data_IF_048027583652
#
_entry.id   IF_048027583652
#
_cell.length_a   1.000
_cell.length_b   1.000
_cell.length_c   1.000
_cell.angle_alpha   90.00
_cell.angle_beta   90.00
_cell.angle_gamma   90.00
#
_symmetry.space_group_name_H-M   'P 1'
#
loop_
_entity.id
_entity.type
_entity.pdbx_description
1 polymer ?
#
# COMPACT_ATOMS: atom_id res chain seq x y z
N UNK A 1 7.85 -5.14 -32.12
CA UNK A 1 8.81 -4.57 -31.17
C UNK A 1 9.47 -5.59 -30.64
N UNK A 2 10.66 -5.79 -30.74
CA UNK A 2 11.86 -6.79 -29.53
C UNK A 2 11.50 -6.78 -28.21
N UNK A 3 10.25 -8.01 -27.49
CA UNK A 3 10.64 -8.26 -26.28
C UNK A 3 11.59 -9.02 -25.58
N UNK A 4 12.37 -7.66 -25.22
CA UNK A 4 13.97 -7.84 -24.13
C UNK A 4 12.73 -8.79 -23.02
N UNK A 5 13.39 -10.51 -23.21
CA UNK A 5 12.72 -11.16 -22.29
C UNK A 5 13.39 -11.07 -20.98
N UNK A 6 12.03 -10.38 -20.51
CA UNK A 6 11.99 -10.02 -19.05
C UNK A 6 11.88 -11.27 -18.13
N UNK A 7 12.51 -11.48 -16.76
CA UNK A 7 13.69 -10.36 -16.18
C UNK A 7 14.77 -10.46 -16.56
N UNK A 8 15.29 -9.63 -16.76
CA UNK A 8 16.85 -9.57 -17.18
C UNK A 8 17.22 -9.84 -16.10
N UNK A 9 19.44 -10.31 -15.83
CA UNK A 9 19.63 -10.59 -15.11
C UNK A 9 19.57 -9.64 -13.67
N UNK A 10 20.14 -8.15 -13.89
CA UNK A 10 20.00 -7.21 -12.69
C UNK A 10 18.27 -7.29 -12.29
N UNK A 11 17.31 -7.35 -13.02
CA UNK A 11 16.06 -7.69 -12.92
C UNK A 11 15.38 -8.96 -11.69
N UNK A 12 16.05 -10.23 -12.13
CA UNK A 12 16.27 -11.27 -11.04
C UNK A 12 16.38 -11.54 -9.90
N UNK A 13 18.05 -10.77 -10.03
CA UNK A 13 18.64 -10.84 -8.50
C UNK A 13 17.90 -9.56 -7.75
N UNK A 14 17.25 -8.66 -8.15
CA UNK A 14 16.48 -7.32 -7.33
C UNK A 14 15.44 -7.91 -7.10
N UNK A 15 14.41 -8.73 -7.77
CA UNK A 15 13.47 -9.60 -8.02
C UNK A 15 13.57 -10.36 -6.64
N UNK A 16 14.54 -11.43 -6.64
CA UNK A 16 14.42 -12.01 -5.84
C UNK A 16 14.74 -11.74 -4.20
N UNK A 17 15.57 -10.67 -4.45
CA UNK A 17 15.52 -10.37 -2.94
C UNK A 17 14.29 -9.25 -2.10
N UNK A 18 13.89 -8.66 -3.53
CA UNK A 18 12.55 -8.28 -2.68
C UNK A 18 11.14 -8.61 -2.43
N UNK A 19 10.71 -9.45 -3.36
CA UNK A 19 9.55 -10.84 -3.24
C UNK A 19 10.32 -11.57 -2.11
N UNK A 20 11.38 -12.42 -1.79
CA UNK A 20 11.29 -12.86 -0.54
C UNK A 20 11.51 -11.92 0.61
N UNK A 21 12.25 -10.98 1.06
CA UNK A 21 11.93 -9.61 1.95
C UNK A 21 10.04 -9.07 2.07
N UNK A 22 9.31 -9.12 0.80
CA UNK A 22 7.74 -8.78 1.01
C UNK A 22 7.50 -9.33 1.74
N UNK A 23 7.67 -11.02 1.10
CA UNK A 23 6.86 -12.05 1.41
C UNK A 23 7.24 -12.33 3.28
N UNK A 24 8.42 -12.41 3.41
CA UNK A 24 8.97 -12.42 4.98
C UNK A 24 7.90 -11.56 6.05
N UNK A 25 7.69 -10.40 5.65
CA UNK A 25 7.02 -9.08 6.18
C UNK A 25 5.82 -9.43 6.43
N UNK A 26 4.74 -9.80 5.02
CA UNK A 26 3.55 -10.44 4.58
C UNK A 26 3.21 -11.37 6.12
N UNK A 27 4.47 -12.38 5.83
CA UNK A 27 4.10 -13.42 6.74
C UNK A 27 3.52 -13.21 8.21
N UNK A 28 4.94 -12.41 8.28
CA UNK A 28 5.27 -11.85 10.23
C UNK A 28 3.66 -10.88 10.13
N UNK A 29 3.74 -10.12 9.76
CA UNK A 29 2.24 -9.14 9.57
C UNK A 29 1.20 -9.46 9.98
N UNK A 30 0.53 -10.58 8.58
CA UNK A 30 -0.58 -10.82 9.16
C UNK A 30 -1.15 -11.97 10.40
N UNK A 31 0.32 -12.31 10.88
CA UNK A 31 -0.12 -12.78 12.26
C UNK A 31 -0.73 -12.09 13.31
N UNK A 32 -1.86 -13.02 13.93
CA UNK A 32 -1.81 -11.94 15.18
C UNK A 32 -0.70 -11.45 16.64
N UNK A 33 0.49 -12.48 16.57
CA UNK A 33 1.44 -12.62 17.45
C UNK A 33 2.03 -11.11 17.35
N UNK A 34 1.73 -10.42 15.85
CA UNK A 34 2.62 -9.30 15.56
C UNK A 34 2.13 -7.71 16.05
N UNK A 35 0.83 -8.08 16.12
CA UNK A 35 0.03 -7.05 16.91
C UNK A 35 0.28 -7.18 18.39
N UNK A 36 1.00 -8.18 18.81
CA UNK A 36 1.31 -7.82 20.25
C UNK A 36 2.42 -7.47 20.55
N UNK A 37 3.14 -7.03 19.55
CA UNK A 37 4.76 -6.43 19.87
C UNK A 37 4.89 -4.89 19.67
N UNK A 38 5.81 -4.75 19.98
CA UNK A 38 5.85 -2.83 20.74
C UNK A 38 5.78 -2.24 18.95
N UNK A 39 5.30 -1.06 19.25
CA UNK A 39 4.65 0.10 18.61
C UNK A 39 5.54 0.38 17.60
N UNK A 40 6.60 0.85 18.17
CA UNK A 40 7.96 0.74 16.93
C UNK A 40 8.30 0.13 15.95
N UNK A 41 8.35 -0.95 16.93
CA UNK A 41 8.82 -2.60 16.15
C UNK A 41 8.12 -2.81 14.83
N UNK A 42 6.71 -2.44 15.43
CA UNK A 42 4.99 -2.83 13.99
C UNK A 42 5.83 -1.77 13.21
N UNK A 43 5.60 -0.38 13.10
CA UNK A 43 5.82 0.42 12.70
C UNK A 43 7.16 0.96 11.73
N UNK A 44 8.14 0.52 12.12
CA UNK A 44 9.24 -0.32 11.23
C UNK A 44 9.16 -0.86 10.09
N UNK A 45 7.86 -2.42 10.67
CA UNK A 45 7.92 -3.51 9.59
C UNK A 45 7.24 -3.06 8.98
N UNK A 46 6.01 -1.99 8.80
CA UNK A 46 5.02 -1.63 8.08
C UNK A 46 6.01 -0.64 6.78
N UNK A 47 6.47 0.30 7.66
CA UNK A 47 7.56 1.30 6.62
C UNK A 47 8.49 0.59 5.59
N UNK A 48 8.98 -0.72 6.05
CA UNK A 48 9.69 -1.64 5.31
C UNK A 48 9.27 -2.13 4.45
N UNK A 49 7.87 -2.99 4.69
CA UNK A 49 6.42 -3.11 3.76
C UNK A 49 6.19 -2.50 2.43
N UNK A 50 5.70 -1.15 2.90
CA UNK A 50 5.61 -0.38 1.86
C UNK A 50 7.12 0.22 1.07
N UNK A 51 7.86 0.53 1.54
CA UNK A 51 8.96 0.53 0.75
C UNK A 51 9.57 -0.46 -0.12
N UNK A 52 9.55 -1.84 0.01
CA UNK A 52 10.00 -2.92 -0.90
C UNK A 52 8.66 -3.01 -1.69
N UNK A 53 7.35 -2.65 -1.66
CA UNK A 53 5.93 -3.17 -2.35
C UNK A 53 6.83 -1.71 -3.10
N UNK A 54 7.26 -0.30 -2.80
CA UNK A 54 7.18 0.70 -3.87
C UNK A 54 8.39 0.19 -4.87
N UNK A 55 9.13 -0.35 -4.30
CA UNK A 55 10.39 -0.46 -5.61
C UNK A 55 9.74 -2.02 -6.62
N UNK A 56 9.38 -2.85 -6.07
CA UNK A 56 8.76 -4.10 -6.79
C UNK A 56 7.65 -3.24 -7.85
N UNK A 57 6.70 -2.17 -7.37
CA UNK A 57 5.96 -1.23 -8.53
C UNK A 57 6.96 -0.79 -9.75
N UNK A 58 8.26 -0.43 -9.85
CA UNK A 58 9.02 -0.02 -11.01
C UNK A 58 9.62 -0.74 -12.10
N UNK A 59 9.04 -2.42 -11.53
CA UNK A 59 8.98 -3.71 -12.89
C UNK A 59 7.77 -3.92 -13.28
N UNK A 60 8.13 -3.24 -14.49
CA UNK A 60 6.74 -3.41 -15.82
C UNK A 60 5.67 -4.35 -15.61
N UNK A 61 5.97 -5.30 -15.58
CA UNK A 61 5.14 -6.26 -15.37
C UNK A 61 3.70 -6.32 -14.40
N UNK A 62 4.43 -5.86 -13.18
CA UNK A 62 3.49 -5.67 -12.11
C UNK A 62 2.84 -4.79 -12.54
N UNK A 63 3.00 -3.55 -12.85
CA UNK A 63 1.94 -3.08 -13.61
C UNK A 63 1.17 -3.10 -14.34
N UNK A 64 1.40 -4.00 -15.20
CA UNK A 64 0.54 -4.66 -16.22
C UNK A 64 -0.83 -5.40 -15.54
N UNK A 65 -0.50 -5.85 -14.70
CA UNK A 65 -1.33 -6.78 -13.44
C UNK A 65 -2.43 -5.56 -13.11
N UNK A 66 -1.71 -4.51 -12.60
CA UNK A 66 -2.55 -3.39 -11.61
C UNK A 66 -3.06 -2.92 -12.70
N UNK A 67 -2.84 -2.52 -14.14
CA UNK A 67 -3.83 -2.15 -15.05
C UNK A 67 -4.46 -3.03 -15.29
N UNK A 68 -4.53 -4.29 -15.78
CA UNK A 68 -5.58 -5.78 -15.73
C UNK A 68 -6.96 -5.34 -14.67
N UNK A 69 -6.05 -5.32 -13.65
CA UNK A 69 -6.99 -5.39 -12.07
C UNK A 69 -7.96 -4.53 -12.20
N UNK A 70 -7.60 -3.07 -12.58
CA UNK A 70 -8.45 -1.98 -12.61
C UNK A 70 -9.28 -1.68 -13.98
N UNK A 71 -8.84 -2.37 -14.79
CA UNK A 71 -10.22 -2.91 -15.60
C UNK A 71 -10.93 -4.12 -15.76
N UNK A 72 -10.30 -5.10 -15.23
CA UNK A 72 -11.41 -6.38 -15.72
C UNK A 72 -11.30 -7.08 -13.97
N UNK A 73 -11.49 -6.34 -12.61
CA UNK A 73 -11.72 -7.03 -11.64
C UNK A 73 -11.89 -6.81 -10.52
N UNK A 74 -11.86 -5.48 -9.59
CA UNK A 74 -12.10 -4.54 -8.54
C UNK A 74 -13.05 -3.49 -9.44
N UNK A 75 -14.34 -3.35 -7.97
CA UNK A 75 -15.22 -1.90 -8.04
C UNK A 75 -14.01 -1.45 -8.72
N UNK A 76 -14.58 -0.17 -9.71
CA UNK A 76 -13.17 0.60 -10.22
C UNK A 76 -12.91 1.80 -8.78
N UNK A 77 -13.68 2.38 -8.55
CA UNK A 77 -13.41 2.96 -6.85
C UNK A 77 -12.51 2.45 -6.09
N UNK A 78 -12.56 1.35 -5.86
CA UNK A 78 -12.23 0.33 -4.49
C UNK A 78 -10.69 0.34 -5.22
N UNK A 79 -10.26 0.34 -6.28
CA UNK A 79 -8.96 0.22 -7.11
C UNK A 79 -8.51 1.31 -6.99
N UNK A 80 -8.87 2.03 -7.17
CA UNK A 80 -8.57 3.47 -7.59
C UNK A 80 -8.28 4.25 -6.08
N UNK A 81 -8.94 4.23 -5.01
CA UNK A 81 -8.99 4.36 -3.66
C UNK A 81 -7.99 3.38 -3.26
N UNK A 82 -7.88 2.57 -3.04
CA UNK A 82 -6.44 1.44 -2.57
C UNK A 82 -5.48 2.01 -3.10
N UNK A 83 -5.28 2.34 -4.11
CA UNK A 83 -3.74 2.52 -4.85
C UNK A 83 -3.46 3.97 -4.36
N UNK A 84 -3.77 5.03 -4.37
CA UNK A 84 -4.25 6.47 -4.01
C UNK A 84 -3.88 6.24 -2.39
N UNK A 85 -4.40 5.60 -1.52
CA UNK A 85 -4.11 5.12 -0.19
C UNK A 85 -2.74 4.62 0.08
N UNK A 86 -2.79 3.71 -0.29
CA UNK A 86 -1.36 2.81 -0.56
C UNK A 86 -0.03 3.93 -0.60
N UNK A 87 0.04 4.70 -1.67
CA UNK A 87 1.11 5.43 -2.08
C UNK A 87 0.72 7.10 -1.25
N UNK A 88 -0.24 7.40 -0.75
CA UNK A 88 -0.48 7.99 0.79
C UNK A 88 0.64 7.87 1.89
N UNK A 89 -0.02 6.76 2.32
CA UNK A 89 0.49 6.22 3.74
C UNK A 89 2.05 5.89 3.34
N UNK A 90 2.85 5.28 2.37
CA UNK A 90 4.29 5.36 1.86
C UNK A 90 4.36 6.99 2.28
N UNK A 91 3.90 7.52 1.48
CA UNK A 91 4.64 9.01 1.29
C UNK A 91 5.25 9.83 2.40
N UNK A 92 3.49 9.44 3.20
CA UNK A 92 4.20 10.06 5.15
C UNK A 92 4.67 9.29 5.68
N UNK A 93 5.06 7.90 5.29
CA UNK A 93 6.36 7.58 6.51
C UNK A 93 7.78 7.23 5.99
N UNK A 94 7.89 7.96 4.65
CA UNK A 94 8.75 7.87 4.36
C UNK A 94 9.52 9.43 4.01
N UNK A 95 8.77 10.78 3.83
CA UNK A 95 8.49 11.49 3.56
C UNK A 95 8.99 12.65 5.73
N UNK A 96 8.18 11.95 6.41
CA UNK A 96 8.23 12.14 7.73
C UNK A 96 8.64 11.03 8.52
N UNK A 97 10.48 11.01 8.47
CA UNK A 97 10.87 9.99 9.71
C UNK A 97 10.65 10.39 10.71
N UNK A 98 10.30 11.19 11.16
CA UNK A 98 10.44 11.80 12.99
C UNK A 98 9.41 11.33 13.32
N UNK A 99 8.58 10.13 13.23
CA UNK A 99 7.32 9.83 13.41
C UNK A 99 7.93 8.19 14.33
N UNK A 100 7.00 7.73 15.29
CA UNK A 100 7.31 6.87 15.41
C UNK A 100 6.76 5.49 16.04
N UNK A 101 5.50 6.03 15.67
CA UNK A 101 4.73 4.66 15.67
C UNK A 101 3.31 5.49 15.15
N UNK A 102 2.37 4.96 14.40
CA UNK A 102 0.95 5.00 13.69
C UNK A 102 0.52 5.80 13.98
N UNK A 103 0.12 5.83 15.04
CA UNK A 103 -0.79 6.69 16.04
C UNK A 103 -0.51 8.64 15.92
N UNK A 104 1.14 8.72 16.35
CA UNK A 104 1.88 9.72 16.27
C UNK A 104 1.71 10.62 14.90
N UNK A 105 1.46 9.75 13.68
CA UNK A 105 1.78 9.96 12.52
C UNK A 105 0.72 11.01 12.05
N UNK A 106 1.17 12.16 11.68
CA UNK A 106 0.41 13.61 11.55
C UNK A 106 0.85 14.53 10.40
N UNK A 107 -0.34 15.33 9.77
CA UNK A 107 0.60 16.27 8.63
C UNK A 107 -0.71 17.44 8.58
N UNK A 108 -0.37 18.26 8.29
CA UNK A 108 -0.97 19.90 8.18
C UNK A 108 -0.77 20.29 6.54
N UNK A 109 -0.83 21.71 6.32
CA UNK A 109 -1.15 21.58 4.85
C UNK A 109 0.07 22.66 4.45
N UNK A 110 0.69 23.04 5.40
CA UNK A 110 2.11 23.45 5.65
C UNK A 110 3.13 22.71 5.83
N UNK A 111 3.64 21.70 6.31
CA UNK A 111 4.21 20.73 6.76
C UNK A 111 4.69 19.99 5.35
N UNK A 112 2.90 19.99 4.25
CA UNK A 112 3.11 18.70 3.27
C UNK A 112 3.56 19.44 2.44
N UNK A 113 3.85 21.13 2.48
CA UNK A 113 4.08 21.88 1.25
C UNK A 113 5.61 22.39 1.58
N UNK A 114 6.13 22.28 2.19
CA UNK A 114 7.27 23.15 3.24
C UNK A 114 8.45 23.42 1.97
N UNK A 115 8.63 22.35 0.97
CA UNK A 115 9.29 22.11 -0.23
C UNK A 115 8.78 22.66 -1.36
N UNK A 116 8.15 22.21 -1.80
CA UNK A 116 7.07 22.34 -2.72
C UNK A 116 5.77 21.95 -2.36
N UNK A 117 4.80 23.13 -3.35
CA UNK A 117 3.19 23.31 -3.01
C UNK A 117 2.83 21.83 -3.91
N UNK A 118 1.79 20.96 -3.98
CA UNK A 118 1.36 20.09 -4.84
C UNK A 118 1.77 18.74 -5.22
N UNK A 119 2.22 18.59 -3.83
CA UNK A 119 3.10 17.00 -4.29
C UNK A 119 2.14 16.10 -3.89
N UNK A 120 2.71 14.58 -3.88
CA UNK A 120 1.59 13.74 -3.64
C UNK A 120 0.85 13.54 -2.46
N UNK A 121 1.15 13.93 -1.37
CA UNK A 121 0.19 13.80 0.25
C UNK A 121 -1.06 15.26 0.10
N UNK A 122 -0.37 16.27 -0.65
CA UNK A 122 -1.15 17.75 -0.61
C UNK A 122 -1.90 17.22 -1.64
N UNK A 123 -2.25 16.73 -2.92
CA UNK A 123 -2.94 15.90 -3.61
C UNK A 123 -4.01 15.16 -3.50
N UNK A 124 -3.47 14.03 -2.54
CA UNK A 124 -4.54 13.41 -1.90
C UNK A 124 -5.40 13.56 -1.12
N UNK A 125 -4.83 14.64 -0.16
CA UNK A 125 -5.86 15.48 0.69
C UNK A 125 -6.71 16.40 0.02
N UNK A 126 -6.40 17.08 -0.68
CA UNK A 126 -7.30 18.02 -1.32
C UNK A 126 -8.25 17.23 -2.11
N UNK A 127 -7.59 15.94 -3.16
CA UNK A 127 -8.81 14.79 -3.55
C UNK A 127 -9.76 14.15 -2.81
N UNK A 128 -9.50 13.98 -1.86
CA UNK A 128 -10.07 13.16 -0.45
C UNK A 128 -11.14 13.76 0.39
N UNK A 129 -11.30 15.19 0.27
CA UNK A 129 -11.69 15.85 1.53
C UNK A 129 -12.96 15.83 1.27
N UNK A 130 -13.46 15.86 2.53
CA UNK A 130 -15.02 15.61 2.27
C UNK A 130 -15.82 14.86 1.77
N UNK A 131 -14.90 13.73 1.06
CA UNK A 131 -15.91 12.76 0.33
C UNK A 131 -15.93 11.97 1.90
N UNK A 132 -15.87 11.63 2.93
CA UNK A 132 -16.70 10.90 4.27
C UNK A 132 -16.14 9.79 4.38
N UNK A 133 -16.39 8.64 4.99
CA UNK A 133 -16.67 7.46 5.17
C UNK A 133 -16.41 6.52 4.04
N UNK A 134 -15.56 5.66 3.54
CA UNK A 134 -15.59 4.72 2.95
C UNK A 134 -15.41 3.19 3.54
N UNK A 135 -16.60 2.44 3.30
CA UNK A 135 -16.31 0.97 4.58
C UNK A 135 -15.71 -0.05 3.49
N UNK A 136 -14.74 -0.89 3.87
CA UNK A 136 -14.60 -2.08 3.17
C UNK A 136 -14.90 -3.28 3.98
N UNK A 137 -14.83 -4.50 3.20
CA UNK A 137 -14.43 -5.77 3.94
C UNK A 137 -13.67 -6.73 2.94
N UNK A 138 -13.34 -7.61 3.95
CA UNK A 138 -12.40 -8.62 3.10
C UNK A 138 -12.39 -9.84 3.93
N UNK A 139 -12.53 -10.98 2.94
CA UNK A 139 -12.13 -12.38 3.79
C UNK A 139 -10.80 -12.73 4.14
N UNK A 140 -10.20 -12.82 5.44
CA UNK A 140 -9.24 -13.49 5.67
C UNK A 140 -9.48 -14.93 5.56
N UNK A 141 -8.92 -15.53 4.51
CA UNK A 141 -9.04 -16.67 4.22
C UNK A 141 -8.36 -17.44 5.13
N UNK A 142 -7.26 -17.82 5.85
CA UNK A 142 -6.63 -18.37 6.64
C UNK A 142 -7.42 -18.25 8.10
N UNK A 143 -8.05 -17.55 8.31
CA UNK A 143 -8.81 -17.00 9.82
C UNK A 143 -10.13 -17.61 9.62
N UNK A 144 -10.78 -17.90 8.43
CA UNK A 144 -12.03 -18.06 7.98
C UNK A 144 -12.81 -16.80 8.84
N UNK A 145 -12.96 -15.61 8.38
CA UNK A 145 -13.24 -14.78 8.56
C UNK A 145 -13.51 -13.41 8.03
N UNK A 146 -14.38 -12.33 8.22
CA UNK A 146 -14.76 -11.23 7.48
C UNK A 146 -14.20 -10.23 8.31
N UNK A 147 -13.33 -9.25 7.43
CA UNK A 147 -12.50 -8.42 8.61
C UNK A 147 -13.46 -7.07 7.60
N UNK A 148 -13.37 -5.76 8.27
CA UNK A 148 -13.95 -4.48 8.25
C UNK A 148 -13.01 -3.43 8.29
N UNK A 149 -12.84 -2.47 7.67
CA UNK A 149 -12.64 -1.43 7.36
C UNK A 149 -12.95 -0.19 7.08
N UNK A 150 -12.73 0.77 7.92
CA UNK A 150 -13.31 2.44 7.33
C UNK A 150 -12.14 2.78 7.34
N UNK A 151 -11.92 3.67 5.85
CA UNK A 151 -11.61 4.62 5.39
C UNK A 151 -12.26 5.95 5.62
N UNK A 152 -11.70 7.07 6.59
CA UNK A 152 -12.35 8.44 7.07
C UNK A 152 -11.50 9.25 6.27
N UNK A 153 -12.39 10.26 5.21
CA UNK A 153 -11.24 11.24 4.88
C UNK A 153 -11.64 13.00 5.71
N UNK A 154 -10.60 13.36 5.66
CA UNK A 154 -10.72 14.94 6.38
C UNK A 154 -12.00 15.31 6.09
N UNK A 155 -12.82 15.94 6.97
CA UNK A 155 -13.67 16.90 6.52
C UNK A 155 -13.04 18.38 6.03
N UNK A 156 -12.06 18.80 6.30
CA UNK A 156 -11.26 19.68 5.84
C UNK A 156 -9.92 19.48 5.65
N UNK A 157 -9.21 20.04 4.82
CA UNK A 157 -7.99 20.42 4.81
C UNK A 157 -7.41 21.95 5.03
N UNK A 158 -6.73 21.97 6.18
CA UNK A 158 -6.58 23.59 6.30
C UNK A 158 -5.45 23.56 7.44
N UNK A 159 -4.99 24.79 7.07
CA UNK A 159 -3.48 24.93 7.24
C UNK A 159 -3.20 24.48 9.07
N UNK A 160 -4.24 25.19 10.08
CA UNK A 160 -4.20 24.90 11.03
C UNK A 160 -4.52 23.78 11.91
N UNK A 161 -5.22 22.64 10.81
CA UNK A 161 -5.74 21.54 11.30
C UNK A 161 -4.49 20.78 10.89
N UNK A 162 -4.36 19.20 12.02
CA UNK A 162 -3.88 18.17 12.22
C UNK A 162 -4.65 17.07 10.94
N UNK A 163 -4.18 16.98 10.10
CA UNK A 163 -4.67 15.50 10.04
C UNK A 163 -3.88 14.33 10.67
N UNK A 164 -4.21 13.06 11.48
CA UNK A 164 -3.64 12.24 11.79
C UNK A 164 -4.08 10.77 10.73
N UNK A 165 -3.06 10.21 10.48
CA UNK A 165 -3.02 9.04 9.99
C UNK A 165 -4.60 7.77 10.51
N UNK A 166 -4.34 7.89 11.68
CA UNK A 166 -5.01 6.69 12.73
C UNK A 166 -6.39 7.22 12.08
N UNK A 167 -6.89 8.68 12.37
CA UNK A 167 -8.32 8.83 11.63
C UNK A 167 -8.57 8.79 10.76
N UNK A 168 -7.69 8.56 9.60
CA UNK A 168 -8.09 8.25 8.01
C UNK A 168 -8.02 6.94 8.22
N UNK A 169 -7.68 5.73 8.87
CA UNK A 169 -7.41 4.23 8.89
C UNK A 169 -6.55 3.91 9.91
N UNK A 170 -7.26 2.93 10.58
CA UNK A 170 -6.45 2.20 11.53
C UNK A 170 -5.54 1.24 11.08
N UNK A 171 -4.19 1.38 12.28
CA UNK A 171 -3.36 0.87 12.01
C UNK A 171 -3.38 -0.98 11.64
N UNK A 172 -4.64 -1.98 12.50
CA UNK A 172 -4.49 -3.24 12.53
C UNK A 172 -4.98 -3.63 11.31
N UNK A 173 -6.74 -3.20 10.88
CA UNK A 173 -6.73 -3.66 9.97
C UNK A 173 -6.91 -2.71 8.58
N UNK A 174 -6.35 -1.68 8.77
CA UNK A 174 -5.61 -1.13 7.42
C UNK A 174 -4.54 -1.30 7.07
N UNK A 175 -3.21 -1.79 7.43
CA UNK A 175 -1.84 -2.49 7.40
C UNK A 175 -2.15 -3.91 6.73
N UNK A 176 -2.95 -5.01 7.85
CA UNK A 176 -3.97 -5.95 7.19
C UNK A 176 -4.23 -5.99 5.43
N UNK A 177 -5.60 -5.31 5.37
CA UNK A 177 -5.76 -5.00 3.84
C UNK A 177 -5.30 -4.54 3.08
N UNK A 178 -3.66 -3.61 3.16
CA UNK A 178 -2.58 -3.17 2.77
C UNK A 178 -1.82 -4.45 2.06
N UNK A 179 -1.69 -5.29 2.71
CA UNK A 179 -0.59 -6.14 3.05
C UNK A 179 -1.33 -7.10 2.04
N UNK A 180 -2.85 -7.67 2.29
CA UNK A 180 -3.59 -8.68 1.36
C UNK A 180 -3.30 -8.52 0.08
N UNK A 181 -4.06 -7.22 -0.42
CA UNK A 181 -4.00 -6.60 -1.83
C UNK A 181 -2.54 -6.21 -2.55
N UNK A 182 -2.04 -5.96 -1.69
CA UNK A 182 -0.29 -5.87 -1.84
C UNK A 182 0.21 -7.32 -2.65
N UNK A 183 -0.13 -8.24 -1.72
CA UNK A 183 0.34 -9.90 -1.81
C UNK A 183 -0.41 -10.10 -3.54
N UNK A 184 -1.67 -9.92 -3.60
CA UNK A 184 -2.67 -10.27 -4.32
C UNK A 184 -2.49 -10.32 -5.69
N UNK A 185 -1.91 -8.63 -5.61
CA UNK A 185 -0.83 -8.31 -7.12
C UNK A 185 0.27 -8.41 -7.55
N UNK A 186 0.80 -9.23 -6.40
CA UNK A 186 2.01 -9.26 -6.37
C UNK A 186 1.90 -11.49 -6.74
N UNK A 187 1.65 -12.63 -5.99
CA UNK A 187 0.48 -13.72 -6.85
C UNK A 187 0.25 -13.49 -7.98
N UNK A 188 -0.44 -12.87 -8.70
CA UNK A 188 -0.64 -12.40 -9.83
C UNK A 188 0.15 -12.45 -10.95
N UNK A 189 0.96 -11.70 -10.67
CA UNK A 189 2.53 -11.41 -11.61
C UNK A 189 2.80 -12.73 -11.70
N UNK A 190 3.35 -13.57 -10.36
CA UNK A 190 3.82 -14.89 -10.60
C UNK A 190 3.46 -15.95 -11.51
N UNK A 191 2.15 -16.23 -10.92
CA UNK A 191 0.59 -17.19 -11.89
C UNK A 191 0.95 -16.54 -13.17
N UNK A 192 1.10 -15.76 -13.54
CA UNK A 192 0.72 -14.99 -14.91
C UNK A 192 2.07 -15.34 -15.72
N UNK A 193 3.53 -15.71 -14.90
CA UNK A 193 4.41 -15.44 -15.22
C UNK A 193 4.98 -16.90 -15.65
N UNK A 194 3.92 -18.11 -14.76
CA UNK A 194 4.08 -19.28 -15.04
C UNK A 194 3.54 -20.10 -15.59
N UNK A 195 2.31 -19.32 -16.39
CA UNK A 195 1.88 -19.52 -17.85
C UNK A 195 2.05 -18.72 -19.34
N UNK A 196 3.23 -19.30 -19.17
CA UNK A 196 3.64 -19.14 -21.15
C UNK A 196 2.41 -20.13 -21.65
N UNK A 197 1.75 -19.62 -22.90
CA UNK A 197 0.77 -20.39 -23.59
C UNK A 197 1.81 -21.72 -24.55
N UNK A 198 1.05 -22.54 -24.20
CA UNK A 198 1.36 -23.85 -24.76
C UNK A 198 0.61 -23.15 -26.42
N UNK A 199 2.12 -23.32 -27.40
CA UNK A 199 1.84 -22.93 -28.54
C UNK A 199 1.47 -24.42 -29.01
N UNK A 200 -0.09 -24.40 -29.59
CA UNK A 200 -0.71 -25.16 -30.32
C UNK A 200 -0.28 -24.78 -31.54
#
# INVERSE_FOLDING_TARGET
>A
MKSTLRPNKAEKEFLSLAYNSFYDLFNEIIEDSFWKKDEWYRFCKVKDAFAIYNELLNYEPIKWVIDWMKKGGRPPVEGEIGSDLFKFVRNLTLHFPFFENWDSVWVNKFIVNWNKEGQSIDQFLKKYKGRGEVKYRFWEGHKKRMTYLSIKFPAQYKTTSKVFLKDIISEKEGIKFSMILMRKVLDTQVEEVGKKPSIS
#
